data_IF_027249981270
#
_entry.id   IF_027249981270
#
_cell.length_a   1.000
_cell.length_b   1.000
_cell.length_c   1.000
_cell.angle_alpha   90.00
_cell.angle_beta   90.00
_cell.angle_gamma   90.00
#
_symmetry.space_group_name_H-M   'P 1'
#
loop_
_entity.id
_entity.type
_entity.pdbx_description
1 polymer ?
#
# COMPACT_ATOMS: atom_id res chain seq x y z
N UNK A 1 47.73 -17.01 16.55
CA UNK A 1 46.57 -17.10 15.39
C UNK A 1 45.15 -17.47 15.74
N UNK A 2 44.77 -16.92 17.06
CA UNK A 2 43.52 -16.80 17.76
C UNK A 2 42.79 -15.76 17.50
N UNK A 3 43.39 -14.50 17.19
CA UNK A 3 42.98 -12.74 17.40
C UNK A 3 42.36 -12.65 15.67
N UNK A 4 43.17 -13.59 14.88
CA UNK A 4 43.12 -12.86 13.57
C UNK A 4 41.41 -13.92 12.90
N UNK A 5 41.03 -14.98 13.55
CA UNK A 5 40.01 -15.77 13.51
C UNK A 5 38.77 -14.52 14.44
N UNK A 6 39.00 -13.88 15.42
CA UNK A 6 37.85 -12.90 15.73
C UNK A 6 37.74 -12.04 15.08
N UNK A 7 39.21 -11.46 14.36
CA UNK A 7 38.64 -9.75 13.67
C UNK A 7 37.87 -10.60 12.33
N UNK A 8 38.65 -11.65 11.65
CA UNK A 8 37.12 -12.40 10.46
C UNK A 8 35.54 -12.89 10.83
N UNK A 9 35.80 -13.09 11.97
CA UNK A 9 33.95 -13.18 12.03
C UNK A 9 33.27 -11.88 12.51
N UNK A 10 34.19 -11.15 12.59
CA UNK A 10 33.32 -9.62 12.81
C UNK A 10 32.99 -8.87 11.54
N UNK A 11 33.99 -8.64 10.59
CA UNK A 11 34.07 -8.29 9.68
C UNK A 11 32.75 -9.56 8.29
N UNK A 12 32.34 -10.62 8.86
CA UNK A 12 31.08 -11.40 8.34
C UNK A 12 30.09 -10.45 8.65
N UNK A 13 29.98 -10.32 9.48
CA UNK A 13 28.01 -9.63 10.01
C UNK A 13 28.61 -7.98 9.35
N UNK A 14 29.03 -7.77 8.87
CA UNK A 14 28.58 -6.21 7.73
C UNK A 14 28.51 -6.78 6.76
N UNK A 15 27.95 -7.91 6.02
CA UNK A 15 27.49 -7.87 4.70
C UNK A 15 25.68 -7.70 4.91
N UNK A 16 25.47 -7.95 5.65
CA UNK A 16 23.90 -7.42 5.47
C UNK A 16 23.88 -6.25 4.64
N UNK A 17 23.31 -5.90 3.73
CA UNK A 17 23.13 -5.08 2.54
C UNK A 17 21.93 -3.71 3.23
N UNK A 18 22.01 -2.46 3.93
CA UNK A 18 21.19 -2.08 4.56
C UNK A 18 20.16 -1.66 3.46
N UNK A 19 19.10 -1.86 3.47
CA UNK A 19 17.87 -1.58 2.28
C UNK A 19 18.02 -0.23 2.17
N UNK A 20 19.26 0.12 1.83
CA UNK A 20 19.41 2.31 1.38
C UNK A 20 19.60 2.40 0.33
N UNK A 21 19.20 1.18 -0.19
CA UNK A 21 19.71 1.65 -2.29
C UNK A 21 18.64 1.97 -2.97
N UNK A 22 17.35 2.08 -2.74
CA UNK A 22 16.03 2.92 -3.27
C UNK A 22 16.29 3.86 -2.86
N UNK A 23 16.30 5.18 -4.32
CA UNK A 23 16.17 6.54 -4.12
C UNK A 23 14.74 6.89 -3.30
N UNK A 24 14.57 7.54 -2.59
CA UNK A 24 13.65 7.82 -1.58
C UNK A 24 12.47 8.72 -2.72
N UNK A 25 10.84 7.81 -2.57
CA UNK A 25 10.43 8.31 -3.09
C UNK A 25 10.49 9.94 -3.70
N UNK A 26 10.05 10.55 -4.83
CA UNK A 26 10.04 12.10 -5.05
C UNK A 26 8.67 12.51 -4.37
N UNK A 27 8.27 12.74 -3.88
CA UNK A 27 7.00 12.89 -3.50
C UNK A 27 6.01 14.01 -4.72
N UNK A 28 6.88 14.92 -4.71
CA UNK A 28 5.94 15.61 -5.29
C UNK A 28 5.94 15.37 -6.80
N UNK A 29 6.46 14.44 -7.28
CA UNK A 29 5.78 13.71 -8.58
C UNK A 29 4.58 12.59 -8.91
N UNK A 30 4.90 12.29 -7.74
CA UNK A 30 3.36 11.48 -7.20
C UNK A 30 1.89 11.78 -7.19
N UNK A 31 1.31 11.19 -8.58
CA UNK A 31 -0.32 11.57 -8.10
C UNK A 31 -0.76 11.90 -6.86
N UNK A 32 -0.39 10.99 -5.75
CA UNK A 32 -1.31 10.82 -4.79
C UNK A 32 -0.82 12.24 -3.93
N UNK A 33 -0.33 13.11 -4.10
CA UNK A 33 0.92 14.07 -3.68
C UNK A 33 -0.45 15.39 -3.95
N UNK A 34 -0.81 15.73 -5.27
CA UNK A 34 -1.22 16.35 -5.98
C UNK A 34 -2.77 16.42 -5.51
N UNK A 35 -3.53 15.16 -5.31
CA UNK A 35 -4.75 14.72 -5.13
C UNK A 35 -4.52 15.22 -3.68
N UNK A 36 -3.80 14.91 -3.03
CA UNK A 36 -4.56 15.14 -1.33
C UNK A 36 -4.11 16.48 -0.86
N UNK A 37 -2.96 17.24 -1.58
CA UNK A 37 -2.98 18.83 -1.19
C UNK A 37 -4.10 19.94 -1.88
N UNK A 38 -4.64 18.95 -2.88
CA UNK A 38 -5.71 19.60 -3.23
C UNK A 38 -7.02 19.57 -2.59
N UNK A 39 -7.43 18.21 -1.86
CA UNK A 39 -8.17 17.82 -1.27
C UNK A 39 -8.24 18.60 -0.03
N UNK A 40 -7.11 19.17 0.84
CA UNK A 40 -6.66 19.73 2.10
C UNK A 40 -7.55 21.58 1.53
N UNK A 41 -6.57 21.72 0.55
CA UNK A 41 -7.26 22.76 -0.02
C UNK A 41 -8.80 22.91 -0.31
N UNK A 42 -9.27 22.44 -0.66
CA UNK A 42 -11.00 22.30 -0.55
C UNK A 42 -11.75 22.55 0.47
N UNK A 43 -11.00 21.56 1.59
CA UNK A 43 -11.67 21.43 2.54
C UNK A 43 -11.37 22.89 3.25
N UNK A 44 -10.27 23.50 3.45
CA UNK A 44 -10.03 24.59 4.05
C UNK A 44 -10.90 25.92 4.20
N UNK A 45 -11.31 25.38 1.95
CA UNK A 45 -12.20 26.66 1.60
C UNK A 45 -13.70 26.46 1.98
N UNK A 46 -14.20 25.03 2.32
CA UNK A 46 -15.49 24.48 2.74
C UNK A 46 -15.75 24.88 4.19
N UNK A 47 -14.34 25.12 4.99
CA UNK A 47 -14.54 25.21 6.22
C UNK A 47 -14.48 27.31 6.25
N UNK A 48 -13.90 27.99 5.15
CA UNK A 48 -14.08 29.51 5.29
C UNK A 48 -15.22 29.90 4.63
N UNK A 49 -16.00 29.23 4.06
CA UNK A 49 -17.43 29.19 3.44
C UNK A 49 -18.18 28.36 3.89
N UNK A 50 -19.05 28.23 5.15
CA UNK A 50 -19.81 27.18 5.45
C UNK A 50 -20.84 26.50 4.37
N UNK A 51 -21.65 27.66 4.19
CA UNK A 51 -22.78 27.75 2.79
C UNK A 51 -22.85 27.01 1.80
N UNK A 52 -21.49 26.81 1.60
CA UNK A 52 -20.74 26.67 0.24
C UNK A 52 -20.99 25.07 0.19
N UNK A 53 -20.78 24.26 1.17
CA UNK A 53 -20.39 23.34 1.72
C UNK A 53 -21.51 22.13 2.41
N UNK A 54 -22.18 20.93 2.44
CA UNK A 54 -22.72 19.66 2.38
C UNK A 54 -22.17 19.52 3.64
N UNK A 55 -20.54 19.26 4.09
CA UNK A 55 -20.13 19.00 5.17
C UNK A 55 -20.37 19.61 6.42
N UNK A 56 -20.45 19.36 7.74
CA UNK A 56 -20.57 19.77 8.72
C UNK A 56 -19.33 20.01 9.12
N UNK A 57 -18.49 20.74 10.24
CA UNK A 57 -17.53 21.60 10.38
C UNK A 57 -16.52 19.84 11.27
N UNK A 58 -17.33 19.42 11.84
CA UNK A 58 -16.74 18.11 12.31
C UNK A 58 -16.72 17.14 11.39
N UNK A 59 -16.91 17.06 10.39
CA UNK A 59 -16.66 16.13 9.22
C UNK A 59 -15.60 16.31 8.65
N UNK A 60 -15.70 17.69 8.37
CA UNK A 60 -14.22 18.70 7.31
C UNK A 60 -13.40 18.20 8.43
N UNK A 61 -12.95 18.48 9.72
CA UNK A 61 -12.03 18.28 10.33
C UNK A 61 -11.49 17.11 10.84
N UNK A 62 -12.60 16.02 10.46
CA UNK A 62 -11.66 14.34 10.35
C UNK A 62 -11.65 14.14 9.45
N UNK A 63 -11.92 14.51 8.32
CA UNK A 63 -10.87 14.63 6.55
C UNK A 63 -9.55 15.07 6.64
N UNK A 64 -9.83 16.28 7.29
CA UNK A 64 -8.50 16.89 7.31
C UNK A 64 -7.44 16.66 8.10
N UNK A 65 -8.19 15.55 9.05
CA UNK A 65 -6.88 15.01 10.24
C UNK A 65 -6.57 14.14 8.99
N UNK A 66 -7.11 13.26 8.73
CA UNK A 66 -6.92 12.03 7.53
C UNK A 66 -6.19 12.82 6.57
N UNK A 67 -6.27 13.44 5.66
CA UNK A 67 -5.80 13.88 4.72
C UNK A 67 -4.16 14.25 4.92
N UNK A 68 -3.95 15.26 6.50
CA UNK A 68 -2.48 15.90 6.46
C UNK A 68 -1.92 14.24 7.47
N UNK A 69 -2.52 13.19 7.70
CA UNK A 69 -1.53 12.07 7.91
C UNK A 69 -1.46 11.41 6.87
N UNK A 70 -2.05 11.55 6.09
CA UNK A 70 -1.68 10.99 4.31
C UNK A 70 -0.60 11.41 3.77
N UNK A 71 -0.69 12.86 3.76
CA UNK A 71 0.80 13.94 3.47
C UNK A 71 1.47 13.70 4.27
N UNK A 72 1.77 14.03 5.61
CA UNK A 72 2.79 13.74 6.36
C UNK A 72 3.74 12.16 5.70
N UNK A 73 3.08 11.38 5.49
CA UNK A 73 3.65 9.73 5.48
C UNK A 73 4.05 9.86 3.96
N UNK A 74 3.48 10.67 2.74
CA UNK A 74 4.25 11.15 1.67
C UNK A 74 5.39 12.13 1.57
N UNK A 75 5.43 13.15 2.73
CA UNK A 75 6.60 14.05 2.98
C UNK A 75 7.61 13.50 3.61
N UNK A 76 7.38 12.65 4.51
CA UNK A 76 8.80 11.81 5.14
C UNK A 76 9.07 10.59 4.74
N UNK A 77 8.30 10.22 4.08
CA UNK A 77 8.52 8.54 3.52
C UNK A 77 10.22 8.01 2.90
N UNK A 78 10.88 7.74 3.56
CA UNK A 78 12.22 7.81 3.37
C UNK A 78 12.52 6.57 1.79
N UNK A 79 11.27 5.00 1.87
CA UNK A 79 11.23 4.21 1.15
C UNK A 79 9.94 4.20 0.51
N UNK A 80 9.89 3.34 -0.45
CA UNK A 80 8.60 2.90 -1.55
C UNK A 80 8.12 2.27 -0.32
N UNK A 81 6.28 2.23 -1.22
CA UNK A 81 5.80 1.44 -0.18
C UNK A 81 5.73 0.01 -0.15
N UNK A 82 5.91 -1.15 0.27
CA UNK A 82 6.15 -2.42 0.82
C UNK A 82 4.49 -3.37 1.26
N UNK A 83 4.21 -4.23 0.17
CA UNK A 83 3.16 -5.36 1.03
C UNK A 83 4.13 -6.76 1.35
N UNK A 84 3.67 -6.61 2.69
CA UNK A 84 4.01 -8.07 3.24
C UNK A 84 2.85 -8.61 3.41
N UNK A 85 2.89 -10.42 2.96
CA UNK A 85 1.53 -11.12 3.17
C UNK A 85 1.94 -12.36 4.33
N UNK A 86 1.37 -11.93 5.10
CA UNK A 86 1.21 -13.03 6.68
C UNK A 86 -0.07 -14.12 6.68
N UNK A 87 -1.08 -13.96 5.44
CA UNK A 87 -2.40 -14.09 5.43
C UNK A 87 -2.22 -15.75 5.91
N UNK A 88 -1.32 -16.49 5.24
CA UNK A 88 -1.01 -17.83 5.17
C UNK A 88 -1.23 -18.31 3.67
N UNK A 89 -1.81 -17.43 2.59
CA UNK A 89 -2.61 -17.99 1.50
C UNK A 89 -1.58 -17.15 0.42
N UNK A 90 -1.78 -16.96 -0.71
CA UNK A 90 -1.25 -16.12 -1.76
C UNK A 90 -2.30 -15.06 -1.92
N UNK A 91 -1.87 -13.81 -2.08
CA UNK A 91 -2.63 -12.63 -2.02
C UNK A 91 -2.41 -11.79 -3.21
N UNK A 92 -3.29 -10.74 -3.68
CA UNK A 92 -3.35 -10.26 -4.92
C UNK A 92 -2.94 -8.76 -4.59
N UNK A 93 -1.54 -7.87 -5.16
CA UNK A 93 -1.24 -6.73 -5.28
C UNK A 93 -1.37 -6.06 -6.29
N UNK A 94 -1.07 -4.62 -6.33
CA UNK A 94 -0.97 -3.94 -7.40
C UNK A 94 0.33 -3.17 -7.13
N UNK A 95 1.31 -3.51 -7.74
CA UNK A 95 2.39 -2.86 -7.83
C UNK A 95 3.20 -2.32 -8.96
N UNK A 96 3.91 -1.60 -9.12
CA UNK A 96 5.15 -0.94 -10.04
C UNK A 96 5.93 -0.38 -9.85
N UNK A 97 7.10 -0.58 -10.94
CA UNK A 97 8.21 -0.15 -10.55
C UNK A 97 8.85 1.08 -9.95
N UNK A 98 9.19 1.80 -9.15
CA UNK A 98 9.42 2.86 -8.56
C UNK A 98 9.87 3.89 -9.52
N UNK A 99 10.95 3.46 -10.46
CA UNK A 99 11.18 4.64 -11.31
C UNK A 99 10.99 5.54 -12.46
N UNK A 100 9.15 4.70 -12.19
CA UNK A 100 8.06 4.28 -13.43
C UNK A 100 6.37 5.16 -12.48
N UNK A 101 6.35 6.15 -11.79
CA UNK A 101 5.75 6.77 -11.32
C UNK A 101 4.03 6.94 -11.94
N UNK A 102 4.88 7.47 -13.08
CA UNK A 102 3.10 7.49 -14.35
C UNK A 102 2.59 6.25 -15.05
N UNK A 103 3.32 5.28 -14.59
CA UNK A 103 2.57 3.85 -15.10
C UNK A 103 1.39 3.32 -14.66
N UNK A 104 0.27 2.88 -14.90
CA UNK A 104 -0.71 2.16 -13.98
C UNK A 104 -0.22 1.01 -13.26
N UNK A 105 -0.32 0.83 -11.75
CA UNK A 105 0.15 -0.31 -11.12
C UNK A 105 -0.34 -1.93 -11.74
N UNK A 106 0.31 -2.64 -11.68
CA UNK A 106 -0.19 -3.86 -12.36
C UNK A 106 -0.27 -4.82 -11.12
N UNK A 107 -1.33 -6.21 -11.93
CA UNK A 107 -1.70 -7.05 -10.72
C UNK A 107 -0.58 -8.40 -10.54
N UNK A 108 -0.37 -8.14 -9.44
CA UNK A 108 0.96 -10.02 -9.04
C UNK A 108 0.10 -10.23 -7.87
N UNK A 109 1.05 -11.15 -8.27
CA UNK A 109 0.66 -12.74 -6.85
C UNK A 109 2.10 -12.33 -6.06
N UNK A 110 1.46 -12.29 -4.70
CA UNK A 110 2.40 -12.55 -2.91
C UNK A 110 2.52 -13.23 -2.72
N UNK A 111 3.36 -14.33 -2.82
CA UNK A 111 3.56 -15.58 -1.94
C UNK A 111 2.90 -15.32 -0.63
N UNK A 112 2.35 -16.67 0.64
CA UNK A 112 2.77 -16.03 1.84
C UNK A 112 3.91 -15.74 2.11
N UNK A 113 4.28 -14.92 3.70
CA UNK A 113 5.44 -15.00 4.02
C UNK A 113 6.72 -13.97 3.41
N UNK A 114 6.22 -13.35 1.89
CA UNK A 114 6.99 -12.70 1.35
C UNK A 114 6.43 -11.32 1.62
N UNK A 115 7.36 -10.39 0.84
CA UNK A 115 7.46 -8.42 1.29
C UNK A 115 8.24 -8.52 -0.36
N UNK A 116 7.32 -7.65 -0.96
CA UNK A 116 7.95 -7.17 -2.17
C UNK A 116 9.40 -6.10 -2.38
N UNK A 117 9.62 -6.38 -3.28
CA UNK A 117 11.10 -5.63 -3.44
C UNK A 117 10.95 -4.07 -2.80
N UNK A 118 12.20 -3.71 -2.35
CA UNK A 118 12.53 -2.30 -2.36
C UNK A 118 12.21 -1.10 -3.36
N UNK A 119 13.04 -2.11 -4.49
CA UNK A 119 12.90 -1.44 -6.03
C UNK A 119 11.56 -1.07 -6.12
N UNK A 120 10.19 -1.59 -5.76
CA UNK A 120 9.08 -1.38 -6.74
C UNK A 120 8.02 -0.44 -5.09
N UNK A 121 6.99 -0.23 -5.84
CA UNK A 121 5.76 0.31 -4.84
C UNK A 121 4.99 -0.33 -5.10
N UNK A 122 4.56 -0.65 -3.91
CA UNK A 122 3.08 -1.53 -3.50
C UNK A 122 2.33 -0.36 -3.76
N UNK A 123 0.94 0.03 -4.35
CA UNK A 123 0.17 0.47 -4.90
C UNK A 123 -1.06 0.28 -3.50
N UNK A 124 -1.52 -1.01 -3.56
CA UNK A 124 -2.44 -1.80 -3.26
C UNK A 124 -2.61 -3.37 -2.87
N UNK A 125 -3.56 -3.20 -2.57
CA UNK A 125 -4.23 -4.88 -2.01
C UNK A 125 -5.15 -4.86 -3.39
N UNK A 126 -5.14 -5.97 -4.42
CA UNK A 126 -6.30 -6.41 -4.41
C UNK A 126 -7.10 -7.68 -3.54
N UNK A 127 -8.35 -7.19 -3.75
CA UNK A 127 -9.79 -8.51 -2.46
C UNK A 127 -10.68 -9.06 -3.96
N UNK A 128 -10.23 -10.26 -3.73
CA UNK A 128 -11.18 -11.13 -4.66
C UNK A 128 -12.60 -11.03 -4.39
N UNK A 129 -13.48 -11.55 -4.99
CA UNK A 129 -14.42 -12.00 -4.64
C UNK A 129 -14.78 -13.25 -3.82
N UNK A 130 -15.52 -13.22 -2.60
CA UNK A 130 -15.47 -13.84 -1.58
C UNK A 130 -14.21 -13.74 -0.38
N UNK A 131 -13.01 -12.42 -1.01
CA UNK A 131 -12.76 -12.66 0.04
C UNK A 131 -13.22 -11.28 1.47
N UNK A 132 -12.58 -11.39 2.62
CA UNK A 132 -13.78 -10.85 3.77
C UNK A 132 -12.34 -9.93 4.44
N UNK A 133 -12.50 -8.78 4.47
CA UNK A 133 -11.50 -7.49 5.06
C UNK A 133 -12.35 -7.24 6.56
N UNK A 134 -11.65 -7.74 7.70
CA UNK A 134 -11.58 -7.23 8.77
C UNK A 134 -12.41 -6.02 9.05
N UNK A 135 -13.67 -6.00 9.64
CA UNK A 135 -13.57 -4.32 10.12
C UNK A 135 -14.66 -3.76 9.11
N UNK A 136 -14.94 -4.48 8.05
CA UNK A 136 -15.74 -3.85 6.60
C UNK A 136 -16.78 -4.77 6.59
N UNK A 137 -18.35 -4.61 5.92
CA UNK A 137 -19.31 -5.60 5.36
C UNK A 137 -18.58 -6.35 4.66
N UNK A 138 -19.44 -7.72 4.28
CA UNK A 138 -18.87 -8.39 3.18
C UNK A 138 -19.71 -8.04 1.82
N UNK A 139 -18.18 -8.14 0.81
CA UNK A 139 -18.42 -7.86 -0.58
C UNK A 139 -18.53 -8.35 -1.50
N UNK A 140 -19.98 -7.87 -2.52
CA UNK A 140 -20.17 -9.39 -3.77
C UNK A 140 -19.27 -9.08 -4.86
N UNK A 141 -18.62 -7.85 -4.84
CA UNK A 141 -18.14 -7.59 -6.22
C UNK A 141 -16.44 -7.28 -5.76
N UNK A 142 -15.51 -7.48 -6.57
CA UNK A 142 -14.06 -7.27 -6.54
C UNK A 142 -13.61 -5.56 -6.58
N UNK A 143 -12.90 -5.51 -5.53
CA UNK A 143 -12.26 -4.40 -5.38
C UNK A 143 -10.85 -4.26 -5.13
N UNK A 144 -9.99 -2.84 -5.26
CA UNK A 144 -9.03 -2.76 -5.36
C UNK A 144 -8.93 -1.97 -3.62
N UNK A 145 -8.07 -2.33 -3.08
CA UNK A 145 -7.50 -0.94 -2.06
C UNK A 145 -6.42 -0.38 -1.86
N UNK A 146 -6.42 1.09 -2.28
CA UNK A 146 -5.24 1.61 -2.28
C UNK A 146 -4.48 2.29 -1.04
N UNK A 147 -3.42 2.26 -1.00
CA UNK A 147 -2.55 3.01 -0.12
C UNK A 147 -1.65 4.30 -0.12
N UNK A 148 -1.37 4.76 0.50
CA UNK A 148 -0.37 5.93 -0.09
C UNK A 148 1.20 5.47 0.04
N UNK A 149 1.82 5.67 -0.96
CA UNK A 149 3.09 5.73 -1.27
C UNK A 149 4.19 6.39 0.02
N UNK A 150 4.57 5.12 0.01
CA UNK A 150 5.72 5.34 1.56
C UNK A 150 5.31 4.09 2.62
N UNK A 151 3.96 3.69 2.61
CA UNK A 151 3.46 3.22 3.36
C UNK A 151 3.95 1.55 3.76
N UNK A 152 4.88 0.84 5.29
CA UNK A 152 4.78 -0.63 4.72
C UNK A 152 3.40 -1.39 5.56
N UNK A 153 2.96 -1.73 4.09
CA UNK A 153 1.41 -2.72 4.65
C UNK A 153 1.74 -4.31 5.19
N UNK A 154 1.17 -4.23 5.96
CA UNK A 154 0.88 -5.89 6.55
C UNK A 154 -0.29 -6.39 6.36
N UNK A 155 -0.41 -7.98 5.62
CA UNK A 155 -1.92 -8.55 5.49
C UNK A 155 -1.80 -9.33 6.46
N UNK A 156 -2.50 -9.70 7.52
CA UNK A 156 -2.65 -11.00 7.91
C UNK A 156 -4.07 -11.61 7.92
N UNK A 157 -3.95 -12.89 8.38
CA UNK A 157 -5.49 -13.00 8.66
C UNK A 157 -5.75 -13.45 9.91
N UNK A 158 -7.24 -12.60 10.43
CA UNK A 158 -7.56 -13.24 11.68
C UNK A 158 -8.35 -14.66 12.14
N UNK A 159 -8.74 -14.92 13.66
CA UNK A 159 -9.42 -16.14 13.79
C UNK A 159 -10.89 -16.58 12.45
N UNK A 160 -11.13 -15.32 12.24
CA UNK A 160 -12.40 -16.03 11.30
C UNK A 160 -12.21 -16.19 10.14
N UNK A 161 -11.14 -15.65 9.62
CA UNK A 161 -10.32 -15.93 8.43
C UNK A 161 -10.49 -14.69 7.38
N UNK A 162 -10.74 -13.60 8.42
CA UNK A 162 -10.51 -12.09 7.65
C UNK A 162 -9.58 -11.77 7.62
N UNK A 163 -8.98 -11.19 6.01
CA UNK A 163 -7.64 -10.03 5.80
C UNK A 163 -7.92 -8.59 6.94
N UNK A 164 -6.98 -8.79 7.73
CA UNK A 164 -6.57 -7.24 8.92
C UNK A 164 -5.18 -6.87 8.04
N UNK A 165 -5.67 -5.36 7.97
CA UNK A 165 -4.80 -4.75 7.42
C UNK A 165 -3.93 -3.25 8.68
N UNK A 166 -2.41 -3.83 8.69
CA UNK A 166 -1.96 -3.26 9.57
C UNK A 166 -2.27 -1.22 9.33
N UNK A 167 -2.43 -0.98 8.42
CA UNK A 167 -2.82 0.35 7.89
C UNK A 167 -4.16 0.51 6.78
N UNK A 168 -5.15 1.37 7.28
CA UNK A 168 -6.00 1.85 6.33
C UNK A 168 -5.70 2.25 4.87
N UNK A 169 -6.92 2.00 3.96
CA UNK A 169 -6.69 1.85 2.89
C UNK A 169 -7.01 3.33 2.88
N UNK A 170 -6.47 4.40 2.02
CA UNK A 170 -6.63 5.68 1.31
C UNK A 170 -7.92 5.80 0.12
N UNK A 171 -8.08 4.78 -0.14
CA UNK A 171 -8.93 4.68 -1.13
C UNK A 171 -9.47 3.43 -1.31
N UNK A 172 -10.54 2.89 -1.41
CA UNK A 172 -11.46 1.91 -1.85
C UNK A 172 -12.04 2.13 -3.39
N UNK A 173 -11.60 0.76 -4.41
CA UNK A 173 -11.95 1.21 -5.70
C UNK A 173 -12.91 0.34 -6.45
N UNK A 174 -14.11 0.21 -7.05
CA UNK A 174 -14.69 -0.74 -7.38
C UNK A 174 -14.32 -0.88 -9.00
N UNK A 175 -14.70 -2.15 -9.50
CA UNK A 175 -14.78 -2.26 -11.13
C UNK A 175 -15.42 -1.11 -11.79
N UNK A 176 -16.43 -0.58 -11.38
CA UNK A 176 -17.64 0.18 -11.79
C UNK A 176 -16.85 1.30 -11.46
N UNK A 177 -16.15 1.94 -10.99
CA UNK A 177 -15.23 3.58 -11.08
C UNK A 177 -14.21 3.56 -12.22
N UNK A 178 -14.47 4.81 -12.93
CA UNK A 178 -13.96 5.07 -13.85
C UNK A 178 -12.40 5.04 -13.33
N UNK A 179 -11.25 4.18 -13.65
CA UNK A 179 -10.04 4.04 -12.67
C UNK A 179 -9.11 3.37 -14.19
N UNK A 180 -8.03 4.16 -14.35
CA UNK A 180 -6.93 3.48 -15.00
C UNK A 180 -6.75 2.12 -14.79
N UNK A 181 -6.81 1.31 -13.09
CA UNK A 181 -6.54 0.30 -12.37
C UNK A 181 -7.39 -0.93 -13.04
N UNK A 182 -6.97 -1.70 -13.36
CA UNK A 182 -7.36 -2.90 -13.96
C UNK A 182 -8.48 -3.66 -12.61
N UNK A 183 -9.77 -4.04 -12.50
CA UNK A 183 -9.99 -4.68 -11.51
C UNK A 183 -10.45 -6.13 -12.41
N UNK A 184 -10.00 -7.24 -12.18
CA UNK A 184 -10.57 -8.39 -12.76
C UNK A 184 -11.26 -8.85 -12.06
N UNK A 185 -12.18 -10.03 -12.56
CA UNK A 185 -13.39 -10.64 -11.51
C UNK A 185 -13.00 -11.81 -11.29
N UNK A 186 -11.88 -11.99 -10.37
CA UNK A 186 -11.29 -13.42 -9.95
C UNK A 186 -12.19 -13.67 -8.60
N UNK A 187 -12.09 -15.07 -8.17
CA UNK A 187 -12.46 -15.50 -6.81
C UNK A 187 -11.20 -15.68 -6.24
N UNK A 188 -11.81 -15.80 -4.50
CA UNK A 188 -10.54 -16.08 -3.96
C UNK A 188 -9.88 -17.18 -3.95
N UNK A 189 -10.17 -18.40 -4.30
CA UNK A 189 -9.96 -19.26 -4.61
C UNK A 189 -9.13 -19.51 -5.65
N UNK A 190 -9.25 -18.72 -6.86
CA UNK A 190 -8.31 -18.75 -8.04
C UNK A 190 -6.56 -17.77 -7.29
N UNK A 191 -7.00 -16.27 -6.91
CA UNK A 191 -5.67 -15.90 -6.65
C UNK A 191 -5.02 -16.79 -5.29
N UNK A 192 -5.97 -17.60 -4.54
CA UNK A 192 -4.77 -18.27 -3.53
C UNK A 192 -4.06 -19.33 -4.29
N UNK A 193 -4.52 -20.18 -5.28
CA UNK A 193 -4.12 -21.07 -6.40
C UNK A 193 -2.99 -20.56 -6.98
N UNK A 194 -3.18 -19.05 -7.59
CA UNK A 194 -2.37 -18.75 -8.84
C UNK A 194 -0.63 -19.03 -8.39
N UNK A 195 0.09 -19.28 -9.23
CA UNK A 195 1.59 -19.15 -9.01
C UNK A 195 2.51 -18.05 -8.71
N UNK A 196 2.71 -17.61 -7.23
CA UNK A 196 3.60 -15.82 -7.11
C UNK A 196 4.12 -15.25 -8.67
N UNK A 197 3.66 -14.79 -8.22
CA UNK A 197 4.94 -14.17 -9.12
C UNK A 197 4.82 -12.01 -9.47
N UNK A 198 4.86 -11.86 -7.85
CA UNK A 198 5.22 -10.55 -7.31
C UNK A 198 6.66 -9.92 -7.56
N UNK A 199 7.24 -8.75 -7.65
CA UNK A 199 8.59 -8.89 -7.22
C UNK A 199 8.60 -8.91 -5.80
N UNK A 200 9.63 -9.88 -5.59
CA UNK A 200 10.28 -9.98 -4.07
C UNK A 200 12.03 -9.83 -3.76
N UNK A 201 12.35 -9.74 -3.25
CA UNK A 201 13.78 -9.96 -2.71
C UNK A 201 14.28 -10.95 -3.00
N UNK A 202 15.49 -11.13 -3.85
CA UNK A 202 16.33 -12.96 -4.04
C UNK A 202 17.27 -12.75 -2.62
#
# INVERSE_FOLDING_TARGET
>A
MKRFLIAFVMLLQFTIAFPVLADPPKFTTLPEYAEVTTAIADLLNAKSDPDASELSPVEIEQKLGVLNLEKYILETASEWSQCSNETGKTIAIYAHKAKKTALPSSLYYLATGETTSDDWNCDGIYLPTGAKLAGQPERTEPIALQFISGTQLVATTNANGEIELNVPPAKTLTASAETALPIPNLTLASVETTAPNAPIED
#
